data_IF_148858979996
#
_entry.id   IF_148858979996
#
_cell.length_a   1.000
_cell.length_b   1.000
_cell.length_c   1.000
_cell.angle_alpha   90.00
_cell.angle_beta   90.00
_cell.angle_gamma   90.00
#
_symmetry.space_group_name_H-M   'P 1'
#
loop_
_entity.id
_entity.type
_entity.pdbx_description
1 polymer ?
#
# COMPACT_ATOMS: atom_id res chain seq x y z
N UNK A 1 -6.24 16.19 -11.78
CA UNK A 1 -5.27 16.26 -11.04
C UNK A 1 -5.03 16.98 -10.12
N UNK A 2 -5.49 18.14 -10.27
CA UNK A 2 -5.41 18.95 -9.03
C UNK A 2 -6.24 18.59 -7.89
N UNK A 3 -7.67 18.60 -8.44
CA UNK A 3 -8.80 17.81 -7.37
C UNK A 3 -8.10 16.83 -6.71
N UNK A 4 -7.37 15.65 -6.70
CA UNK A 4 -6.73 14.46 -6.62
C UNK A 4 -6.21 14.78 -5.42
N UNK A 5 -5.04 15.89 -5.58
CA UNK A 5 -3.99 16.62 -4.65
C UNK A 5 -4.56 16.69 -3.62
N UNK A 6 -5.77 17.70 -3.56
CA UNK A 6 -6.23 18.69 -2.53
C UNK A 6 -7.33 18.01 -2.27
N UNK A 7 -7.69 16.91 -2.46
CA UNK A 7 -9.29 16.38 -2.07
C UNK A 7 -8.60 15.48 -1.31
N UNK A 8 -9.84 15.79 -0.13
CA UNK A 8 -10.03 14.09 0.89
C UNK A 8 -9.74 12.59 0.41
N UNK A 9 -9.25 12.31 0.66
CA UNK A 9 -9.32 10.44 0.40
C UNK A 9 -10.54 10.37 1.22
N UNK A 10 -11.16 8.82 0.46
CA UNK A 10 -11.85 7.85 1.31
C UNK A 10 -10.54 6.77 2.14
N UNK A 11 -10.31 6.95 3.33
CA UNK A 11 -9.10 6.17 3.67
C UNK A 11 -10.08 4.87 3.92
N UNK A 12 -11.11 4.66 4.03
CA UNK A 12 -11.81 3.52 4.51
C UNK A 12 -11.84 2.66 2.80
N UNK A 13 -12.19 3.58 2.45
CA UNK A 13 -12.53 2.69 0.69
C UNK A 13 -10.62 2.49 0.05
N UNK A 14 -9.87 3.61 0.46
CA UNK A 14 -8.58 3.24 -0.18
C UNK A 14 -7.59 1.84 0.60
N UNK A 15 -7.61 1.91 1.90
CA UNK A 15 -7.66 0.59 2.97
C UNK A 15 -7.70 -0.63 2.15
N UNK A 16 -9.28 -0.85 1.84
CA UNK A 16 -9.92 -2.03 1.28
C UNK A 16 -9.54 -2.32 0.11
N UNK A 17 -8.96 -1.46 -0.82
CA UNK A 17 -8.80 -1.01 -1.91
C UNK A 17 -7.11 -1.93 -2.26
N UNK A 18 -6.48 -1.18 -1.21
CA UNK A 18 -4.48 -1.93 -1.01
C UNK A 18 -5.03 -3.35 -0.79
N UNK A 19 -6.07 -3.79 0.54
CA UNK A 19 -5.29 -5.11 0.69
C UNK A 19 -6.21 -6.03 0.13
N UNK A 20 -7.38 -5.70 -0.94
CA UNK A 20 -7.40 -6.56 -2.36
C UNK A 20 -6.67 -6.46 -3.07
N UNK A 21 -5.95 -5.62 -3.70
CA UNK A 21 -4.77 -5.68 -4.26
C UNK A 21 -3.23 -6.27 -3.69
N UNK A 22 -3.09 -6.69 -2.37
CA UNK A 22 -2.39 -7.16 -1.87
C UNK A 22 -2.63 -8.53 -1.62
N UNK A 23 -3.84 -9.05 -1.95
CA UNK A 23 -4.57 -9.98 -1.56
C UNK A 23 -4.37 -11.20 -2.51
N UNK A 24 -4.91 -10.28 -3.97
CA UNK A 24 -4.90 -10.50 -4.95
C UNK A 24 -3.85 -11.09 -6.14
N UNK A 25 -2.68 -10.15 -5.48
CA UNK A 25 -1.16 -10.20 -6.37
C UNK A 25 -0.77 -10.99 -5.28
N UNK A 26 -0.85 -11.46 -4.24
CA UNK A 26 0.33 -12.07 -3.33
C UNK A 26 1.46 -11.59 -2.94
N UNK A 27 0.97 -10.19 -2.26
CA UNK A 27 1.93 -9.34 -2.14
C UNK A 27 1.65 -9.00 -0.56
N UNK A 28 2.94 -9.52 0.22
CA UNK A 28 2.52 -9.55 1.72
C UNK A 28 2.96 -7.84 1.82
N UNK A 29 2.06 -7.34 2.93
CA UNK A 29 1.84 -6.25 3.80
C UNK A 29 3.85 -5.77 3.95
N UNK A 30 4.18 -6.59 4.58
CA UNK A 30 6.08 -5.96 4.93
C UNK A 30 6.40 -5.52 3.50
N UNK A 31 6.18 -5.98 1.83
CA UNK A 31 6.83 -5.68 1.17
C UNK A 31 6.61 -4.38 0.38
N UNK A 32 4.96 -4.12 0.85
CA UNK A 32 4.32 -3.12 0.31
C UNK A 32 4.94 -2.14 1.68
N UNK A 33 4.75 -1.90 2.68
CA UNK A 33 5.40 -1.49 3.38
C UNK A 33 6.83 -0.59 3.44
N UNK A 34 7.88 -1.58 2.50
CA UNK A 34 9.16 -1.05 2.31
C UNK A 34 9.10 -0.43 1.55
N UNK A 35 8.35 -1.02 0.30
CA UNK A 35 8.62 0.13 -0.72
C UNK A 35 7.77 0.43 -1.37
N UNK A 36 7.02 0.80 -1.04
CA UNK A 36 5.60 1.59 -1.12
C UNK A 36 5.32 3.19 0.16
N UNK A 37 5.28 2.84 0.86
CA UNK A 37 5.35 3.62 2.17
C UNK A 37 6.36 4.26 2.92
N UNK A 38 7.48 3.23 2.61
CA UNK A 38 8.47 3.45 3.90
C UNK A 38 8.35 3.81 5.08
N UNK A 39 7.42 2.28 5.63
CA UNK A 39 7.34 2.50 6.86
C UNK A 39 7.19 1.18 7.35
N UNK A 40 7.24 1.00 8.93
CA UNK A 40 7.34 -0.42 9.37
C UNK A 40 5.86 -1.58 8.95
N UNK A 41 6.10 -2.69 9.35
CA UNK A 41 4.69 -3.29 8.67
C UNK A 41 3.63 -3.44 9.93
N UNK A 42 4.35 -3.15 10.87
CA UNK A 42 2.83 -2.74 11.98
C UNK A 42 2.44 -1.23 11.81
N UNK A 43 2.79 -0.42 11.40
CA UNK A 43 2.74 0.88 10.92
C UNK A 43 1.29 0.85 9.66
N UNK A 44 1.59 0.06 9.00
CA UNK A 44 0.97 0.06 7.85
C UNK A 44 -0.16 -1.80 7.53
N UNK A 45 0.12 -2.23 9.23
CA UNK A 45 -1.00 -3.38 9.03
C UNK A 45 -1.52 -2.18 9.91
N UNK A 46 -1.81 -1.57 11.31
CA UNK A 46 -2.72 -0.55 11.64
C UNK A 46 -3.68 0.58 10.13
N UNK A 47 -2.90 0.65 9.71
CA UNK A 47 -3.43 2.40 8.60
C UNK A 47 -4.74 1.47 7.68
N UNK A 48 -4.38 -0.44 7.57
CA UNK A 48 -4.76 -0.90 6.82
C UNK A 48 -6.45 -1.76 7.05
N UNK A 49 -6.35 -1.84 8.76
CA UNK A 49 -7.35 -2.06 9.76
C UNK A 49 -7.73 -1.60 10.34
N UNK A 50 -7.19 -0.44 10.80
CA UNK A 50 -8.06 0.75 11.20
C UNK A 50 -7.89 2.23 11.00
N UNK A 51 -8.23 2.16 9.81
CA UNK A 51 -8.22 3.64 8.88
C UNK A 51 -9.05 4.79 9.97
N UNK A 52 -8.04 5.84 9.72
CA UNK A 52 -9.18 7.08 10.01
C UNK A 52 -9.35 7.60 9.54
N UNK A 53 -10.55 8.61 9.53
CA UNK A 53 -10.93 9.40 8.96
C UNK A 53 -10.52 10.35 8.14
N UNK A 54 -10.03 11.04 6.94
CA UNK A 54 -8.83 11.98 6.36
C UNK A 54 -8.73 12.81 7.54
N UNK A 55 -10.07 13.79 7.50
CA UNK A 55 -9.83 15.02 8.62
C UNK A 55 -9.12 14.55 10.33
N UNK A 56 -9.23 13.60 10.38
CA UNK A 56 -8.64 13.53 11.83
C UNK A 56 -6.81 12.74 11.50
N UNK A 57 -6.50 12.81 10.42
CA UNK A 57 -5.11 12.43 10.06
C UNK A 57 -3.94 12.92 10.53
N UNK A 58 -3.17 13.35 10.95
CA UNK A 58 -1.96 14.09 10.42
C UNK A 58 -1.20 14.12 9.21
N UNK A 59 -0.72 15.44 8.52
CA UNK A 59 -0.28 14.88 7.37
C UNK A 59 0.32 14.14 7.17
N UNK A 60 1.52 13.78 7.52
CA UNK A 60 2.10 12.03 7.50
C UNK A 60 1.42 10.94 7.33
N UNK A 61 -0.12 11.18 7.96
CA UNK A 61 -0.91 10.27 7.88
C UNK A 61 -1.75 10.11 6.26
N UNK A 62 -1.89 11.26 6.06
CA UNK A 62 -2.73 12.01 4.84
C UNK A 62 -1.30 11.65 3.91
N UNK A 63 -0.15 11.73 3.74
CA UNK A 63 0.87 11.67 2.91
C UNK A 63 0.70 9.91 2.38
N UNK A 64 0.54 9.36 3.97
CA UNK A 64 0.49 7.52 3.27
C UNK A 64 -0.52 7.08 2.73
N UNK A 65 -1.90 7.59 2.41
CA UNK A 65 -3.20 7.81 2.07
C UNK A 65 -2.64 7.98 0.29
N UNK A 66 -1.77 9.09 0.04
CA UNK A 66 -1.78 10.10 -1.10
C UNK A 66 -0.57 8.50 -1.83
N UNK A 67 0.09 8.05 -1.03
CA UNK A 67 0.85 7.26 -1.40
C UNK A 67 0.16 5.62 -1.86
N UNK A 68 -0.75 5.43 -0.91
CA UNK A 68 -1.12 4.49 -1.42
C UNK A 68 -2.43 4.51 -2.43
N UNK A 69 -2.70 5.86 -2.44
CA UNK A 69 -3.33 6.02 -4.20
C UNK A 69 -2.93 5.95 -5.15
N UNK A 70 -1.36 6.77 -5.22
CA UNK A 70 -0.82 6.23 -6.38
C UNK A 70 -0.55 4.86 -6.82
N UNK A 71 0.22 4.20 -5.92
CA UNK A 71 0.23 3.42 -6.34
C UNK A 71 -0.40 1.96 -6.57
N UNK A 72 -2.27 1.97 -5.58
CA UNK A 72 -3.01 1.63 -6.28
C UNK A 72 -3.78 1.55 -7.67
N UNK A 73 -3.58 3.05 -8.04
CA UNK A 73 -4.34 2.94 -9.52
C UNK A 73 -3.14 3.22 -10.52
N UNK A 74 -1.92 2.68 -10.01
CA UNK A 74 -0.41 2.70 -11.35
C UNK A 74 -0.59 1.17 -11.45
N UNK A 75 -1.31 0.51 -12.60
CA UNK A 75 -1.18 -0.81 -12.66
C UNK A 75 0.77 -1.54 -12.75
N UNK A 76 1.15 -0.47 -13.56
CA UNK A 76 2.52 -0.98 -13.77
C UNK A 76 3.10 -0.83 -12.26
N UNK A 77 3.44 -0.12 -11.40
CA UNK A 77 3.55 -0.13 -9.60
C UNK A 77 3.14 -1.41 -9.26
N UNK A 78 2.05 -1.65 -9.02
CA UNK A 78 1.42 -2.86 -9.07
C UNK A 78 2.09 -4.26 -9.29
N UNK A 79 2.36 -4.21 -10.47
CA UNK A 79 2.93 -5.59 -10.69
C UNK A 79 4.71 -5.22 -10.88
N UNK A 80 5.29 -4.19 -10.61
CA UNK A 80 6.82 -3.61 -10.07
C UNK A 80 6.84 -4.35 -8.44
N UNK A 81 6.10 -3.94 -8.19
CA UNK A 81 5.58 -4.19 -6.58
C UNK A 81 6.06 -5.83 -6.59
N UNK A 82 4.91 -7.00 -7.42
CA UNK A 82 5.35 -8.13 -7.19
C UNK A 82 6.26 -8.65 -8.02
N UNK A 83 6.80 -8.14 -8.89
CA UNK A 83 7.92 -8.84 -9.24
C UNK A 83 9.39 -8.85 -8.10
N UNK A 84 8.83 -8.02 -7.41
CA UNK A 84 10.24 -8.30 -6.39
C UNK A 84 10.13 -9.39 -5.21
N UNK A 85 8.66 -10.09 -4.86
CA UNK A 85 8.64 -11.31 -4.44
C UNK A 85 9.11 -12.42 -4.72
N UNK A 86 9.98 -12.80 -3.87
CA UNK A 86 10.94 -14.01 -4.36
C UNK A 86 9.89 -15.25 -4.80
N UNK A 87 10.66 -15.96 -6.04
CA UNK A 87 10.16 -16.79 -6.50
C UNK A 87 9.97 -18.22 -5.35
N UNK A 88 9.24 -19.09 -5.10
CA UNK A 88 9.60 -19.89 -4.38
C UNK A 88 10.11 -20.95 -4.86
N UNK A 89 10.42 -21.55 -5.85
CA UNK A 89 11.98 -21.92 -6.26
C UNK A 89 12.65 -21.81 -6.18
N UNK A 90 12.94 -20.54 -6.64
CA UNK A 90 14.18 -19.60 -6.54
C UNK A 90 14.76 -19.20 -4.94
N UNK A 91 14.01 -19.45 -4.23
CA UNK A 91 14.40 -19.08 -2.86
C UNK A 91 14.83 -20.75 -2.66
N UNK A 92 13.99 -21.92 -2.81
CA UNK A 92 14.40 -23.07 -2.48
C UNK A 92 15.69 -23.77 -2.83
N UNK A 93 16.31 -23.26 -3.95
CA UNK A 93 17.17 -23.34 -4.53
C UNK A 93 18.75 -23.09 -3.84
N UNK A 94 18.09 -21.70 -3.13
CA UNK A 94 19.53 -21.30 -2.68
C UNK A 94 19.76 -22.02 -0.84
N UNK A 95 18.74 -23.05 -0.46
CA UNK A 95 18.75 -23.64 0.33
C UNK A 95 19.31 -25.36 0.04
#
# INVERSE_FOLDING_TARGET
FLKILGQALDTHAMSRRVRELLSSHNIGQRLFAKYVLGLSQGTVSELLSKPKMWEKLTEKGRDSYRKMHAWAYDENAVLLLKSLIPRKGAVDKLY
#
